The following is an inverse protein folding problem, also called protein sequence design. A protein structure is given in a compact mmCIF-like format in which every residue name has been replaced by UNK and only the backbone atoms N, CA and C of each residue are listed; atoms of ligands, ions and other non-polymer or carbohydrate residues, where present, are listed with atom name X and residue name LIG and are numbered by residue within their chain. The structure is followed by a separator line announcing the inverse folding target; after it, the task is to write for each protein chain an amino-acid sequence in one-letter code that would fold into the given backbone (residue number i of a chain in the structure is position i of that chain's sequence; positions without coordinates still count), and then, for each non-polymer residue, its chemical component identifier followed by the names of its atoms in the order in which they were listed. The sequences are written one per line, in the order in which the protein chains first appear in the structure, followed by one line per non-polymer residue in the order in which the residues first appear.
data_IF_447353014734
#
_entry.id   IF_447353014734
#
_cell.length_a   1.000
_cell.length_b   1.000
_cell.length_c   1.000
_cell.angle_alpha   90.00
_cell.angle_beta   90.00
_cell.angle_gamma   90.00
#
_symmetry.space_group_name_H-M   'P 1'
#
loop_
_entity.id
_entity.type
_entity.pdbx_description
1 polymer ?
#
# COMPACT_ATOMS: atom_id res chain seq x y z
N UNK A 1 -8.19 -7.05 -4.42
CA UNK A 1 -7.94 -8.80 -4.63
C UNK A 1 -6.24 -9.13 -3.95
N UNK A 2 -6.08 -9.77 -3.16
CA UNK A 2 -4.69 -10.45 -2.59
C UNK A 2 -4.60 -11.71 -3.21
N UNK A 3 -3.71 -12.25 -3.51
CA UNK A 3 -3.29 -13.81 -4.05
C UNK A 3 -2.28 -14.22 -2.96
N UNK A 4 -2.70 -14.75 -2.04
CA UNK A 4 -1.85 -15.62 -0.75
C UNK A 4 -1.33 -16.56 -0.92
N UNK A 5 -0.85 -16.68 -2.56
CA UNK A 5 0.06 -17.82 -2.64
C UNK A 5 1.37 -17.04 -2.83
N UNK A 6 1.12 -15.84 -3.16
CA UNK A 6 2.24 -15.14 -3.49
C UNK A 6 3.33 -14.62 -2.01
N UNK A 7 3.42 -15.44 -1.05
CA UNK A 7 4.13 -15.16 -0.17
C UNK A 7 5.84 -14.68 -0.04
N UNK A 8 6.54 -14.84 -1.01
CA UNK A 8 7.93 -14.08 -1.43
C UNK A 8 7.63 -12.91 -1.10
N UNK A 9 8.26 -12.16 -0.42
CA UNK A 9 8.90 -10.77 -0.09
C UNK A 9 9.86 -10.47 -1.58
N UNK A 10 9.12 -9.29 -2.40
CA UNK A 10 9.53 -8.87 -3.49
C UNK A 10 9.01 -7.92 -3.82
N UNK A 11 9.42 -6.89 -4.79
CA UNK A 11 9.12 -5.88 -5.69
C UNK A 11 7.65 -6.04 -5.76
N UNK A 12 6.72 -5.17 -5.76
CA UNK A 12 5.43 -4.99 -6.14
C UNK A 12 4.25 -4.71 -4.77
N UNK A 13 3.05 -4.01 -4.56
CA UNK A 13 2.27 -3.94 -4.04
C UNK A 13 1.40 -5.39 -3.30
N UNK A 14 2.17 -5.00 -2.11
CA UNK A 14 1.56 -6.26 -1.13
C UNK A 14 0.93 -5.78 -0.16
N UNK A 15 0.25 -7.08 0.71
CA UNK A 15 0.14 -7.23 1.99
C UNK A 15 1.23 -7.61 2.58
N UNK A 16 1.34 -6.67 3.81
CA UNK A 16 2.77 -7.38 4.56
C UNK A 16 1.74 -7.15 5.83
N UNK A 17 2.60 -7.78 7.03
CA UNK A 17 2.20 -8.12 8.53
C UNK A 17 3.48 -7.26 8.87
N UNK A 18 3.36 -6.55 9.59
CA UNK A 18 4.76 -5.76 10.49
C UNK A 18 4.33 -5.79 12.10
N UNK A 19 4.69 -6.79 13.21
CA UNK A 19 4.44 -7.11 14.45
C UNK A 19 2.91 -7.42 14.76
N UNK A 20 2.69 -8.10 13.68
CA UNK A 20 0.85 -8.14 13.54
C UNK A 20 -0.13 -7.25 13.32
N UNK A 21 0.70 -6.47 12.70
CA UNK A 21 -0.38 -5.54 11.87
C UNK A 21 -0.33 -5.51 10.05
N UNK A 22 -1.32 -5.52 9.86
CA UNK A 22 -1.33 -5.73 8.55
C UNK A 22 -2.07 -4.94 7.22
N UNK A 23 -0.99 -4.41 6.70
CA UNK A 23 -0.87 -3.16 6.05
C UNK A 23 -0.80 -3.44 4.63
N UNK A 24 -0.81 -2.64 3.55
CA UNK A 24 -0.50 -2.96 1.89
C UNK A 24 0.01 -1.64 1.54
N UNK A 25 1.67 -2.09 1.23
CA UNK A 25 2.28 -1.02 0.86
C UNK A 25 3.16 -1.57 -0.16
N UNK A 26 3.36 -0.35 -1.36
CA UNK A 26 4.87 -0.74 -2.17
C UNK A 26 6.14 -1.09 -2.24
N UNK A 27 6.00 -2.59 -2.06
CA UNK A 27 7.60 -2.62 -1.68
C UNK A 27 8.95 -2.62 -2.95
N UNK A 28 9.76 -1.81 -2.33
CA UNK A 28 10.96 -2.27 -3.37
C UNK A 28 12.31 -2.52 -2.75
N UNK A 29 13.06 -3.69 -3.50
CA UNK A 29 14.16 -4.37 -2.76
C UNK A 29 14.85 -3.63 -3.18
N UNK A 30 16.19 -2.98 -2.37
CA UNK A 30 17.42 -2.33 -2.72
C UNK A 30 19.11 -3.23 -2.28
N UNK A 31 19.70 -2.84 -2.34
CA UNK A 31 20.69 -3.17 -2.26
C UNK A 31 20.67 -3.72 -0.44
N UNK A 32 22.22 -4.83 -0.61
CA UNK A 32 21.68 -4.93 1.02
C UNK A 32 21.13 -5.56 1.82
N UNK A 33 20.18 -6.67 0.95
CA UNK A 33 19.26 -6.76 1.74
C UNK A 33 18.07 -6.36 1.70
N UNK A 34 17.97 -4.90 2.05
CA UNK A 34 16.85 -4.04 1.94
C UNK A 34 15.94 -4.31 1.29
N UNK A 35 14.78 -3.97 2.17
CA UNK A 35 13.57 -3.17 1.56
C UNK A 35 13.41 -1.77 2.14
N UNK A 36 12.51 -1.03 0.99
CA UNK A 36 12.04 0.27 1.07
C UNK A 36 10.24 -0.34 1.18
N UNK A 37 9.50 0.65 2.02
CA UNK A 37 8.23 0.05 1.83
C UNK A 37 7.19 1.54 1.89
N UNK A 38 6.36 1.88 1.40
CA UNK A 38 5.64 3.10 0.78
C UNK A 38 4.27 2.75 0.93
N UNK A 39 3.51 3.53 1.45
CA UNK A 39 1.74 3.73 1.86
C UNK A 39 1.29 5.18 1.75
N UNK A 40 1.48 5.65 0.29
CA UNK A 40 0.72 6.80 0.22
C UNK A 40 1.28 7.91 0.83
N UNK A 41 2.39 8.12 0.80
CA UNK A 41 3.31 9.11 1.25
C UNK A 41 3.52 9.86 2.40
N UNK A 42 2.88 8.92 3.50
CA UNK A 42 4.30 8.56 4.71
C UNK A 42 5.14 8.14 4.91
N UNK A 43 6.11 8.54 5.29
CA UNK A 43 7.00 7.81 5.47
C UNK A 43 8.26 6.38 4.97
N UNK A 44 9.08 6.63 4.65
CA UNK A 44 10.15 5.50 4.20
C UNK A 44 10.48 5.65 5.38
N UNK A 45 10.18 3.85 6.04
CA UNK A 45 10.31 3.14 6.74
C UNK A 45 11.89 2.02 6.52
N UNK A 46 12.68 2.27 6.67
CA UNK A 46 14.13 1.12 6.63
C UNK A 46 14.23 -0.10 7.54
N UNK A 47 13.19 -0.68 7.66
CA UNK A 47 13.28 -1.73 8.71
C UNK A 47 13.89 -3.32 8.29
N UNK A 48 15.05 -3.79 9.39
CA UNK A 48 15.74 -5.27 9.04
C UNK A 48 14.60 -6.06 9.91
N UNK A 49 13.60 -5.40 10.34
CA UNK A 49 13.00 -6.11 11.68
C UNK A 49 11.75 -7.16 10.70
N UNK A 50 11.08 -7.79 11.36
CA UNK A 50 10.37 -9.51 11.38
C UNK A 50 8.96 -9.07 10.07
N UNK A 51 9.42 -8.58 8.91
CA UNK A 51 8.16 -8.47 7.73
C UNK A 51 8.03 -9.47 7.07
N UNK A 52 6.80 -9.72 7.00
CA UNK A 52 6.38 -10.83 6.48
C UNK A 52 5.52 -10.14 4.97
N UNK A 53 5.46 -11.36 4.24
CA UNK A 53 4.45 -11.10 2.93
C UNK A 53 3.57 -11.88 2.66
N UNK A 54 2.66 -11.56 3.18
CA UNK A 54 1.38 -12.46 3.63
C UNK A 54 0.71 -12.75 2.17
N UNK A 55 0.81 -11.70 1.35
CA UNK A 55 0.28 -12.03 -0.21
C UNK A 55 0.70 -10.93 -1.46
N UNK A 56 0.79 -11.10 -2.46
CA UNK A 56 0.73 -9.98 -3.42
C UNK A 56 -0.80 -9.53 -3.84
N UNK A 57 -0.55 -8.18 -3.81
CA UNK A 57 -2.10 -7.16 -4.68
C UNK A 57 -2.23 -7.77 -5.43
N UNK A 58 -3.07 -8.35 -6.22
CA UNK A 58 -3.50 -8.74 -7.74
C UNK A 58 -4.40 -6.96 -8.46
N UNK A 59 -5.39 -6.71 -7.96
CA UNK A 59 -6.31 -5.66 -8.41
C UNK A 59 -6.58 -4.82 -6.84
N UNK A 60 -6.86 -3.31 -7.18
CA UNK A 60 -7.30 -2.56 -6.17
C UNK A 60 -8.65 -2.04 -7.22
N UNK A 61 -10.06 -1.92 -5.79
CA UNK A 61 -10.93 -1.70 -6.42
C UNK A 61 -10.97 0.04 -5.62
N UNK A 62 -11.41 0.93 -6.49
CA UNK A 62 -11.36 2.17 -5.55
C UNK A 62 -12.89 2.82 -5.86
N UNK A 63 -13.16 3.28 -5.00
CA UNK A 63 -14.72 4.02 -4.88
C UNK A 63 -14.02 5.30 -5.60
N UNK A 64 -14.63 5.74 -6.44
CA UNK A 64 -14.46 7.21 -6.71
C UNK A 64 -15.80 7.98 -6.66
N UNK A 65 -15.84 9.29 -5.71
CA UNK A 65 -16.75 9.71 -4.68
C UNK A 65 -17.14 11.09 -5.80
N UNK A 66 -18.26 11.15 -6.57
CA UNK A 66 -18.43 12.24 -7.54
C UNK A 66 -19.01 13.44 -6.51
N UNK A 67 -18.02 14.78 -6.42
CA UNK A 67 -18.39 15.97 -5.49
C UNK A 67 -19.35 16.62 -6.62
N UNK A 68 -20.47 16.67 -6.58
CA UNK A 68 -21.10 18.08 -6.79
C UNK A 68 -20.57 19.00 -6.00
N UNK A 69 -19.78 20.10 -6.64
CA UNK A 69 -20.06 21.53 -5.91
C UNK A 69 -20.78 22.21 -6.18
N UNK A 70 -22.23 22.61 -6.03
CA UNK A 70 -23.12 23.46 -5.97
C UNK A 70 -22.30 24.50 -5.45
N UNK A 71 -22.08 25.79 -6.50
CA UNK A 71 -21.97 27.03 -6.26
C UNK A 71 -22.94 27.76 -6.19
N UNK A 72 -23.41 27.84 -4.68
CA UNK A 72 -24.57 28.63 -4.49
C UNK A 72 -23.99 30.58 -5.00
N UNK A 73 -24.46 30.55 -6.00
CA UNK A 73 -24.99 32.38 -5.85
C UNK A 73 -26.09 32.35 -6.50
N UNK A 74 -27.00 33.21 -5.62
CA UNK A 74 -27.90 33.68 -5.64
C UNK A 74 -27.55 34.99 -6.70
N UNK A 75 -28.04 34.98 -7.75
CA UNK A 75 -28.26 36.03 -8.56
C UNK A 75 -29.42 37.07 -8.10
N UNK A 76 -29.55 38.22 -7.24
CA UNK A 76 -30.01 39.02 -6.86
C UNK A 76 -31.64 38.77 -7.37
#
# INVERSE_FOLDING_TARGET
MIDFEQKSLGNGRRLIDIDGNHDVYNVVRIQGNNIQLDNKGTDIQWEMIDVFCIGLVRRTISIIKNINLILGGEFT
#
